data_IF_083175388775
#
_entry.id   IF_083175388775
#
_cell.length_a   1.000
_cell.length_b   1.000
_cell.length_c   1.000
_cell.angle_alpha   90.00
_cell.angle_beta   90.00
_cell.angle_gamma   90.00
#
_symmetry.space_group_name_H-M   'P 1'
#
loop_
_entity.id
_entity.type
_entity.pdbx_description
1 polymer ?
#
# COMPACT_ATOMS: atom_id res chain seq x y z
N UNK A 1 20.03 -10.76 8.33
CA UNK A 1 20.50 -9.13 7.78
C UNK A 1 19.65 -7.70 8.56
N UNK A 2 20.88 -7.08 9.20
CA UNK A 2 20.08 -6.34 10.20
C UNK A 2 20.15 -4.64 9.30
N UNK A 3 20.25 -4.47 8.35
CA UNK A 3 20.84 -3.48 7.70
C UNK A 3 20.08 -1.76 7.29
N UNK A 4 18.00 -2.13 8.07
CA UNK A 4 17.66 -1.42 7.78
C UNK A 4 17.05 -0.69 9.05
N UNK A 5 17.55 -1.07 10.50
CA UNK A 5 17.38 -0.31 11.44
C UNK A 5 18.04 1.11 11.50
N UNK A 6 19.18 1.40 11.34
CA UNK A 6 20.03 2.78 11.13
C UNK A 6 19.61 3.67 10.46
N UNK A 7 18.68 3.57 9.72
CA UNK A 7 17.77 4.42 8.91
C UNK A 7 16.78 4.92 9.23
N UNK A 8 16.27 4.16 10.06
CA UNK A 8 14.79 4.49 11.13
C UNK A 8 15.64 5.83 12.18
N UNK A 9 16.33 5.03 13.10
CA UNK A 9 16.85 6.39 14.09
C UNK A 9 17.52 7.36 13.27
N UNK A 10 17.53 8.06 12.72
CA UNK A 10 18.23 9.00 11.30
C UNK A 10 17.02 9.66 11.77
N UNK A 11 15.58 9.45 11.27
CA UNK A 11 14.05 10.24 11.18
C UNK A 11 13.95 10.53 12.13
N UNK A 12 14.09 9.69 13.19
CA UNK A 12 13.06 10.64 14.55
C UNK A 12 14.04 11.07 15.44
N UNK A 13 15.02 11.89 15.06
CA UNK A 13 15.75 12.71 16.12
C UNK A 13 15.39 14.05 15.97
N UNK A 14 14.40 14.80 14.54
CA UNK A 14 14.85 16.31 14.90
C UNK A 14 13.36 16.75 14.22
N UNK A 15 12.38 17.15 15.36
CA UNK A 15 11.06 17.77 14.06
C UNK A 15 9.53 17.87 14.98
N UNK A 16 8.98 19.01 16.06
CA UNK A 16 8.14 18.86 16.21
C UNK A 16 6.88 19.84 15.33
N UNK A 17 6.13 19.02 14.56
CA UNK A 17 4.58 19.24 14.07
C UNK A 17 4.03 19.09 13.01
N UNK A 18 2.86 18.01 13.31
CA UNK A 18 2.28 17.49 12.55
C UNK A 18 2.48 16.35 11.03
N UNK A 19 3.80 16.78 10.45
CA UNK A 19 4.35 16.14 9.76
C UNK A 19 5.42 14.83 10.11
N UNK A 20 5.85 14.62 11.15
CA UNK A 20 6.68 13.89 11.76
C UNK A 20 6.14 12.60 13.04
N UNK A 21 5.15 13.42 13.40
CA UNK A 21 3.42 12.74 14.09
C UNK A 21 3.39 11.64 12.54
N UNK A 22 3.22 11.93 11.64
CA UNK A 22 2.37 11.13 10.20
C UNK A 22 3.62 10.18 9.46
N UNK A 23 4.86 10.53 9.93
CA UNK A 23 5.42 9.89 9.54
C UNK A 23 6.22 8.45 10.82
N UNK A 24 5.59 9.26 12.23
CA UNK A 24 5.63 8.25 13.18
C UNK A 24 4.55 7.06 13.10
N UNK A 25 3.68 7.01 12.45
CA UNK A 25 2.90 6.73 12.75
C UNK A 25 2.55 5.35 11.27
N UNK A 26 3.38 6.25 10.32
CA UNK A 26 3.58 5.47 9.05
C UNK A 26 4.45 4.24 9.33
N UNK A 27 5.63 4.49 9.88
CA UNK A 27 6.79 3.87 10.43
C UNK A 27 5.98 2.62 11.38
N UNK A 28 5.32 2.69 12.61
CA UNK A 28 4.57 2.39 13.27
C UNK A 28 3.91 1.08 13.07
N UNK A 29 3.31 1.78 11.71
CA UNK A 29 2.48 1.05 11.21
C UNK A 29 3.23 0.11 10.28
N UNK A 30 4.25 0.38 9.76
CA UNK A 30 4.65 -1.09 9.05
C UNK A 30 5.59 -2.17 10.05
N UNK A 31 5.99 -1.55 11.24
CA UNK A 31 6.71 -2.16 12.19
C UNK A 31 5.63 -3.18 12.38
N UNK A 32 4.02 -3.18 13.08
CA UNK A 32 3.23 -3.79 13.47
C UNK A 32 2.70 -4.97 12.20
N UNK A 33 2.73 -4.17 11.02
CA UNK A 33 2.71 -4.71 9.48
C UNK A 33 3.75 -6.24 9.77
N UNK A 34 4.97 -5.48 9.60
CA UNK A 34 6.06 -6.98 9.60
C UNK A 34 6.19 -7.67 11.22
N UNK A 35 5.81 -7.62 12.08
CA UNK A 35 5.48 -8.57 13.12
C UNK A 35 4.10 -8.93 12.99
N UNK A 36 3.22 -9.07 12.26
CA UNK A 36 1.86 -9.82 11.63
C UNK A 36 1.31 -8.91 12.85
N UNK A 37 1.28 -7.88 13.36
CA UNK A 37 0.33 -7.79 14.29
C UNK A 37 -1.01 -6.41 13.51
N UNK A 38 -1.26 -7.25 12.75
CA UNK A 38 -2.21 -6.41 11.28
C UNK A 38 -3.19 -5.51 12.10
N UNK A 39 -4.59 -6.23 13.33
CA UNK A 39 -5.00 -5.69 13.80
C UNK A 39 -4.60 -3.93 14.50
N UNK A 40 -3.83 -4.15 15.22
CA UNK A 40 -2.74 -2.85 15.39
C UNK A 40 -2.16 -1.92 14.32
N UNK A 41 -1.58 -2.74 13.61
CA UNK A 41 -0.70 -2.00 12.39
C UNK A 41 -2.52 -0.85 11.76
N UNK A 42 -3.54 -1.51 11.45
CA UNK A 42 -4.58 -1.06 11.09
C UNK A 42 -5.16 0.48 11.87
N UNK A 43 -5.42 0.40 13.29
CA UNK A 43 -5.63 0.82 14.27
C UNK A 43 -4.82 1.97 14.26
N UNK A 44 -3.33 1.85 13.68
CA UNK A 44 -2.56 3.48 13.97
C UNK A 44 -2.90 4.13 12.24
N UNK A 45 -2.72 3.41 11.35
CA UNK A 45 -2.47 4.17 10.20
C UNK A 45 -3.97 4.72 9.43
N UNK A 46 -5.18 4.11 10.34
CA UNK A 46 -6.72 4.58 9.80
C UNK A 46 -6.88 6.27 9.66
N UNK A 47 -6.18 6.98 10.96
CA UNK A 47 -6.35 8.41 10.99
C UNK A 47 -5.71 8.93 9.88
N UNK A 48 -4.77 7.84 9.26
CA UNK A 48 -4.14 9.06 8.34
C UNK A 48 -4.74 8.76 7.06
N UNK A 49 -5.41 7.89 6.57
CA UNK A 49 -6.28 7.50 5.52
C UNK A 49 -7.06 8.85 4.46
N UNK A 50 -7.26 9.99 5.08
CA UNK A 50 -8.00 11.00 5.45
C UNK A 50 -6.98 12.31 5.28
N UNK A 51 -5.97 12.03 5.28
CA UNK A 51 -4.67 13.35 5.81
C UNK A 51 -4.99 14.33 4.89
N UNK A 52 -4.67 15.70 4.56
CA UNK A 52 -4.72 16.81 4.00
C UNK A 52 -3.99 16.54 2.56
N UNK A 53 -2.61 16.30 3.40
CA UNK A 53 -1.64 15.78 2.23
C UNK A 53 -2.41 14.85 1.36
N UNK A 54 -2.13 14.58 0.14
CA UNK A 54 -2.62 13.71 -0.82
C UNK A 54 -1.83 12.87 -0.79
N UNK A 55 -0.55 13.09 -0.45
CA UNK A 55 0.93 11.61 -0.53
C UNK A 55 0.36 10.84 0.36
N UNK A 56 0.12 11.71 1.77
CA UNK A 56 -0.12 11.08 3.25
C UNK A 56 -1.15 10.03 3.17
N UNK A 57 -2.46 10.47 2.76
CA UNK A 57 -3.63 9.78 2.34
C UNK A 57 -3.67 8.54 1.34
N UNK A 58 -3.46 8.76 0.01
CA UNK A 58 -2.46 7.85 -0.59
C UNK A 58 -1.65 6.79 -0.07
N UNK A 59 -0.57 7.16 0.52
CA UNK A 59 0.43 5.97 1.10
C UNK A 59 -0.33 5.46 2.03
N UNK A 60 -1.13 6.20 2.94
CA UNK A 60 -1.77 5.27 3.98
C UNK A 60 -2.68 4.12 4.05
N UNK A 61 -3.52 4.55 2.79
CA UNK A 61 -4.69 3.48 2.08
C UNK A 61 -3.79 2.65 1.38
N UNK A 62 -3.19 2.87 0.88
CA UNK A 62 -2.61 1.76 0.03
C UNK A 62 -2.28 0.83 1.42
N UNK A 63 -0.97 1.07 2.26
CA UNK A 63 -0.76 0.61 3.42
C UNK A 63 -2.01 -0.30 4.12
N UNK A 64 -2.88 0.31 4.91
CA UNK A 64 -4.51 0.01 5.15
C UNK A 64 -4.44 -1.21 4.20
N UNK A 65 -5.08 -0.76 2.43
CA UNK A 65 -5.55 -1.99 1.72
C UNK A 65 -4.29 -2.91 1.80
N UNK A 66 -3.28 -2.99 2.01
CA UNK A 66 -2.61 -4.33 2.68
C UNK A 66 -2.69 -4.92 3.79
N UNK A 67 -2.62 -4.07 4.66
CA UNK A 67 -3.51 -4.60 6.17
C UNK A 67 -4.47 -5.34 5.87
N UNK A 68 -5.74 -5.06 5.61
CA UNK A 68 -6.93 -5.44 5.23
C UNK A 68 -6.90 -6.83 4.26
N UNK A 69 -5.93 -6.66 3.49
CA UNK A 69 -5.92 -8.10 2.38
C UNK A 69 -5.01 -9.15 3.60
N UNK A 70 -3.95 -9.14 4.11
CA UNK A 70 -3.62 -9.74 5.21
C UNK A 70 -4.52 -10.15 6.37
N UNK A 71 -5.97 -9.38 6.65
CA UNK A 71 -6.71 -9.79 7.56
C UNK A 71 -7.73 -10.46 7.07
N UNK A 72 -7.88 -10.75 5.49
CA UNK A 72 -8.64 -11.75 4.83
C UNK A 72 -9.80 -10.54 4.15
N UNK A 73 -10.11 -8.80 4.38
CA UNK A 73 -11.20 -8.00 4.58
C UNK A 73 -10.95 -7.49 3.41
N UNK A 74 -10.96 -8.06 2.17
CA UNK A 74 -11.08 -7.61 1.00
C UNK A 74 -11.83 -6.61 0.39
N UNK A 75 -13.01 -6.74 0.91
CA UNK A 75 -14.01 -5.40 0.68
C UNK A 75 -13.49 -4.83 1.34
N UNK A 76 -13.19 -3.93 2.12
CA UNK A 76 -12.39 -3.17 3.26
C UNK A 76 -11.45 -2.38 2.46
N UNK A 77 -10.18 -3.64 1.72
CA UNK A 77 -9.44 -3.03 1.26
C UNK A 77 -9.66 -2.62 -0.58
N UNK A 78 -10.64 -3.46 -1.02
CA UNK A 78 -10.76 -2.85 -1.94
C UNK A 78 -11.69 -1.33 -2.16
N UNK A 79 -13.07 -1.20 -1.16
CA UNK A 79 -13.51 0.42 -1.18
C UNK A 79 -12.64 1.41 -0.44
N UNK A 80 -11.55 1.04 0.23
CA UNK A 80 -10.62 2.11 0.57
C UNK A 80 -9.57 2.77 -0.81
N UNK A 81 -9.44 1.98 -1.69
CA UNK A 81 -8.23 1.74 -2.92
C UNK A 81 -9.54 2.75 -3.97
N UNK A 82 -10.89 2.33 -3.72
CA UNK A 82 -11.76 2.68 -4.95
C UNK A 82 -11.94 4.76 -4.26
N UNK A 83 -11.72 4.74 -3.05
CA UNK A 83 -12.20 5.94 -2.55
C UNK A 83 -10.97 6.84 -2.52
N UNK A 84 -9.86 6.55 -3.37
CA UNK A 84 -8.39 7.53 -3.52
C UNK A 84 -8.47 7.76 -4.75
N UNK A 85 -8.19 9.44 -5.03
CA UNK A 85 -7.92 10.11 -6.30
C UNK A 85 -6.81 9.40 -7.20
N UNK A 86 -7.44 9.56 -8.12
CA UNK A 86 -6.59 8.36 -9.57
C UNK A 86 -5.33 9.47 -9.54
N UNK A 87 -4.63 9.47 -8.87
CA UNK A 87 -2.98 10.85 -9.32
C UNK A 87 -2.08 9.91 -9.44
N UNK A 88 -0.93 10.36 -9.45
CA UNK A 88 0.46 9.43 -9.22
C UNK A 88 0.45 8.06 -8.73
N UNK A 89 -0.25 8.02 -8.15
CA UNK A 89 -0.60 6.53 -7.10
C UNK A 89 -1.17 5.44 -8.09
N UNK A 90 -2.06 5.44 -9.07
CA UNK A 90 -3.26 4.76 -9.65
C UNK A 90 -2.11 3.73 -9.87
N UNK A 91 -1.13 3.15 -10.81
CA UNK A 91 -0.40 2.24 -10.67
C UNK A 91 -0.30 1.09 -9.72
N UNK A 92 0.34 1.70 -8.67
CA UNK A 92 0.08 1.43 -7.25
C UNK A 92 -1.30 0.91 -6.53
N UNK A 93 -2.06 1.49 -6.60
CA UNK A 93 -3.61 1.33 -6.88
C UNK A 93 -4.03 0.27 -7.41
N UNK A 94 -3.81 0.09 -8.91
CA UNK A 94 -4.42 -1.06 -9.85
C UNK A 94 -3.62 -2.00 -9.24
N UNK A 95 -2.35 -1.98 -8.93
CA UNK A 95 -1.44 -3.27 -8.77
C UNK A 95 -2.10 -4.13 -7.62
N UNK A 96 -2.32 -3.12 -6.21
CA UNK A 96 -2.79 -4.21 -5.44
C UNK A 96 -4.29 -4.74 -5.48
N UNK A 97 -4.93 -3.71 -5.71
CA UNK A 97 -6.81 -4.28 -6.31
C UNK A 97 -6.59 -5.67 -7.21
N UNK A 98 -5.23 -5.51 -7.95
CA UNK A 98 -4.91 -6.98 -8.65
C UNK A 98 -4.57 -8.36 -7.56
N UNK A 99 -3.62 -8.05 -6.54
CA UNK A 99 -2.88 -8.78 -5.70
C UNK A 99 -4.78 -9.02 -4.81
N UNK A 100 -5.75 -8.13 -4.32
CA UNK A 100 -6.28 -8.84 -3.55
C UNK A 100 -7.46 -8.97 -4.42
N UNK A 101 -7.84 -9.51 -5.67
CA UNK A 101 -9.00 -9.83 -6.61
C UNK A 101 -7.95 -11.74 -7.26
N UNK A 102 -6.62 -11.84 -6.96
CA UNK A 102 -6.19 -12.49 -7.26
C UNK A 102 -6.51 -13.87 -5.87
N UNK A 103 -6.17 -12.81 -4.37
CA UNK A 103 -6.65 -13.72 -3.39
C UNK A 103 -8.24 -14.56 -3.18
N UNK A 104 -9.02 -13.44 -3.67
CA UNK A 104 -10.43 -13.83 -3.71
C UNK A 104 -10.78 -14.89 -5.24
N UNK A 105 -9.95 -15.36 -5.68
CA UNK A 105 -9.82 -16.41 -6.70
C UNK A 105 -10.25 -15.53 -7.84
N UNK A 106 -10.62 -14.68 -8.06
CA UNK A 106 -11.25 -13.80 -9.42
C UNK A 106 -9.78 -13.78 -10.17
N UNK A 107 -9.38 -14.40 -11.11
CA UNK A 107 -8.20 -14.39 -12.07
C UNK A 107 -8.64 -13.67 -12.96
N UNK A 108 -9.81 -13.16 -13.29
CA UNK A 108 -10.18 -11.89 -14.47
C UNK A 108 -9.98 -10.99 -13.84
N UNK A 109 -10.66 -10.54 -12.84
CA UNK A 109 -10.29 -9.19 -12.47
C UNK A 109 -9.10 -8.96 -11.68
N UNK A 110 -8.36 -10.14 -11.59
CA UNK A 110 -6.73 -9.35 -10.82
C UNK A 110 -5.68 -9.04 -12.60
N UNK A 111 -6.42 -9.96 -13.60
CA UNK A 111 -5.55 -10.15 -14.97
C UNK A 111 -5.86 -8.36 -15.36
N UNK A 112 -7.20 -7.80 -15.23
CA UNK A 112 -7.62 -6.70 -15.71
C UNK A 112 -6.95 -5.54 -14.55
N UNK A 113 -6.80 -5.62 -13.68
CA UNK A 113 -6.08 -4.77 -12.62
C UNK A 113 -4.38 -4.38 -12.71
N UNK A 114 -4.23 -6.15 -13.02
CA UNK A 114 -2.61 -5.70 -13.38
C UNK A 114 -2.56 -5.05 -14.65
N UNK A 115 -3.21 -5.56 -15.58
CA UNK A 115 -2.80 -4.48 -17.18
C UNK A 115 -3.06 -2.85 -16.72
N UNK A 116 -4.53 -2.15 -15.48
CA UNK A 116 -4.36 -1.27 -15.46
C UNK A 116 -3.54 -0.36 -14.98
N UNK A 117 -2.33 -1.55 -13.69
CA UNK A 117 -1.69 -0.88 -13.10
C UNK A 117 -0.07 -0.80 -14.29
N UNK A 118 0.17 -1.50 -15.12
CA UNK A 118 0.96 -1.30 -16.09
C UNK A 118 0.85 -0.30 -16.98
N UNK A 119 -0.45 0.61 -17.36
CA UNK A 119 -0.99 1.55 -18.16
C UNK A 119 -0.75 2.44 -17.29
N UNK A 120 -0.72 2.63 -16.30
CA UNK A 120 -0.38 3.69 -14.75
C UNK A 120 1.13 4.06 -14.44
N UNK A 121 1.92 2.82 -14.67
CA UNK A 121 3.37 3.53 -13.91
C UNK A 121 4.42 3.69 -15.14
N UNK A 122 5.30 4.19 -14.51
CA UNK A 122 6.69 4.56 -15.93
C UNK A 122 6.72 3.81 -16.55
N UNK A 123 6.83 3.09 -17.77
CA UNK A 123 7.87 2.28 -18.09
C UNK A 123 9.31 2.14 -17.71
N UNK A 124 9.58 0.57 -17.90
CA UNK A 124 10.44 0.09 -17.90
C UNK A 124 11.20 0.59 -15.89
N UNK A 125 10.23 0.90 -15.79
CA UNK A 125 10.44 0.41 -13.67
C UNK A 125 10.20 -1.00 -13.32
N UNK A 126 11.30 -1.02 -12.22
CA UNK A 126 11.43 -2.06 -11.51
C UNK A 126 10.26 -2.77 -11.09
N UNK A 127 8.87 -2.14 -10.83
CA UNK A 127 7.27 -2.26 -10.41
C UNK A 127 6.61 -2.81 -11.54
N UNK A 128 6.96 -2.37 -12.92
CA UNK A 128 6.47 -2.33 -14.04
C UNK A 128 6.89 -4.35 -14.30
N UNK A 129 7.94 -4.21 -13.83
CA UNK A 129 8.59 -5.89 -14.53
C UNK A 129 7.96 -7.06 -13.68
N UNK A 130 7.55 -6.90 -12.31
CA UNK A 130 7.30 -7.29 -11.44
C UNK A 130 5.79 -7.81 -11.74
N UNK A 131 4.92 -6.57 -11.73
CA UNK A 131 3.66 -6.55 -12.46
C UNK A 131 3.34 -6.98 -13.49
N UNK A 132 4.10 -7.24 -14.36
CA UNK A 132 4.42 -8.28 -15.39
C UNK A 132 4.44 -9.71 -15.47
N UNK A 133 5.17 -10.07 -14.47
CA UNK A 133 5.30 -11.44 -13.85
C UNK A 133 4.28 -12.19 -13.81
N UNK A 134 3.68 -10.93 -12.56
CA UNK A 134 2.05 -11.45 -12.07
C UNK A 134 1.64 -11.90 -13.04
N UNK A 135 1.13 -10.54 -14.03
CA UNK A 135 0.19 -10.72 -15.08
C UNK A 135 0.00 -11.85 -16.00
N UNK A 136 1.40 -12.56 -15.98
CA UNK A 136 2.32 -13.77 -17.55
C UNK A 136 1.49 -14.99 -16.37
N UNK A 137 1.78 -15.34 -15.10
CA UNK A 137 1.39 -16.15 -14.35
C UNK A 137 -0.07 -16.03 -14.26
N UNK A 138 -1.03 -15.46 -14.61
CA UNK A 138 -2.27 -15.77 -14.79
C UNK A 138 -3.13 -16.61 -16.14
N UNK A 139 -2.04 -16.35 -16.80
CA UNK A 139 -2.46 -16.39 -18.22
C UNK A 139 -2.06 -18.22 -19.11
#
# INVERSE_FOLDING_TARGET
DSNNLGAYDKLTTDFSSSSYSDQAILLMAKYLFDAGSYTQALGVIKPLINNPSSVIANTSALRAASIYLQLGQHDQALSILEGQSEDRFSGLIYNLMGDIYLDLGNRSEAQKYYGLAIDNISENSNLSQLIQIKLDDLN
#
